data_IF_680801252242
#
_entry.id   IF_680801252242
#
_cell.length_a   1.000
_cell.length_b   1.000
_cell.length_c   1.000
_cell.angle_alpha   90.00
_cell.angle_beta   90.00
_cell.angle_gamma   90.00
#
_symmetry.space_group_name_H-M   'P 1'
#
loop_
_entity.id
_entity.type
_entity.pdbx_description
1 polymer ?
#
# COMPACT_ATOMS: atom_id res chain seq x y z
N UNK A 1 16.88 -29.63 12.80
CA UNK A 1 16.52 -28.27 12.32
C UNK A 1 15.28 -28.53 10.90
N UNK A 2 14.42 -29.38 10.70
CA UNK A 2 13.51 -29.55 9.61
C UNK A 2 12.72 -28.55 10.29
N UNK A 3 11.94 -29.52 11.46
CA UNK A 3 10.46 -28.56 12.10
C UNK A 3 10.64 -26.72 12.05
N UNK A 4 11.93 -26.18 12.40
CA UNK A 4 12.12 -24.49 12.30
C UNK A 4 11.61 -24.01 10.55
N UNK A 5 12.32 -25.39 9.28
CA UNK A 5 11.81 -24.96 8.13
C UNK A 5 9.98 -25.05 7.75
N UNK A 6 9.67 -26.44 8.29
CA UNK A 6 8.55 -26.88 8.11
C UNK A 6 7.32 -25.68 8.51
N UNK A 7 7.53 -24.61 9.74
CA UNK A 7 6.78 -23.93 10.35
C UNK A 7 7.00 -22.58 9.61
N UNK A 8 8.33 -22.44 9.30
CA UNK A 8 8.23 -21.04 8.72
C UNK A 8 7.81 -21.35 6.91
N UNK A 9 7.48 -22.50 6.58
CA UNK A 9 7.50 -22.73 5.32
C UNK A 9 5.58 -22.41 4.85
N UNK A 10 5.08 -23.35 6.01
CA UNK A 10 3.37 -23.06 6.45
C UNK A 10 2.89 -21.75 6.84
N UNK A 11 3.99 -20.68 7.37
CA UNK A 11 3.31 -19.18 7.90
C UNK A 11 3.38 -18.95 6.50
N UNK A 12 4.34 -18.78 5.65
CA UNK A 12 4.54 -18.24 4.18
C UNK A 12 3.50 -18.44 3.35
N UNK A 13 3.41 -19.96 3.22
CA UNK A 13 2.02 -20.03 2.52
C UNK A 13 1.06 -19.60 2.83
N UNK A 14 0.39 -20.26 4.41
CA UNK A 14 -0.99 -19.31 4.53
C UNK A 14 -0.98 -17.81 4.84
N UNK A 15 0.46 -16.99 4.70
CA UNK A 15 0.67 -15.75 4.17
C UNK A 15 -0.06 -14.69 2.92
N UNK A 16 0.57 -15.75 2.43
CA UNK A 16 0.23 -16.14 0.81
C UNK A 16 -1.35 -16.37 0.27
N UNK A 17 -1.89 -17.20 1.02
CA UNK A 17 -3.24 -17.62 0.55
C UNK A 17 -3.89 -16.57 1.39
N UNK A 18 -3.40 -15.80 2.52
CA UNK A 18 -4.35 -14.84 3.01
C UNK A 18 -4.26 -13.58 2.01
N UNK A 19 -3.35 -13.48 1.37
CA UNK A 19 -3.23 -11.84 0.49
C UNK A 19 -3.89 -12.67 -0.42
N UNK A 20 -3.93 -14.11 -1.32
CA UNK A 20 -4.71 -14.46 -2.48
C UNK A 20 -6.91 -13.88 -1.94
N UNK A 21 -6.41 -14.66 -1.28
CA UNK A 21 -8.33 -14.24 -0.42
C UNK A 21 -8.45 -12.95 -0.38
N UNK A 22 -7.19 -12.43 0.29
CA UNK A 22 -7.68 -10.94 0.00
C UNK A 22 -8.07 -9.59 -0.86
N UNK A 23 -7.31 -10.31 -1.57
CA UNK A 23 -7.49 -9.63 -3.33
C UNK A 23 -8.71 -9.61 -4.24
N UNK A 24 -9.07 -11.13 -4.23
CA UNK A 24 -10.03 -11.93 -4.37
C UNK A 24 -11.38 -11.09 -3.51
N UNK A 25 -11.40 -10.92 -2.55
CA UNK A 25 -12.52 -10.17 -1.64
C UNK A 25 -12.23 -8.72 -2.24
N UNK A 26 -11.38 -8.38 -2.53
CA UNK A 26 -11.23 -6.78 -2.73
C UNK A 26 -12.12 -6.88 -4.31
N UNK A 27 -11.89 -7.62 -5.27
CA UNK A 27 -12.81 -7.48 -6.41
C UNK A 27 -14.26 -7.38 -6.00
N UNK A 28 -14.79 -8.09 -4.90
CA UNK A 28 -16.34 -8.24 -4.19
C UNK A 28 -16.91 -6.30 -3.66
N UNK A 29 -15.75 -6.23 -3.06
CA UNK A 29 -16.14 -4.75 -2.40
C UNK A 29 -15.88 -3.94 -3.38
N UNK A 30 -15.09 -3.75 -4.58
CA UNK A 30 -14.94 -2.71 -5.49
C UNK A 30 -16.19 -3.18 -6.40
N UNK A 31 -16.55 -4.06 -6.51
CA UNK A 31 -18.17 -4.07 -7.61
C UNK A 31 -18.87 -3.73 -6.57
N UNK A 32 -19.39 -4.06 -4.99
CA UNK A 32 -20.40 -3.05 -4.87
C UNK A 32 -20.18 -1.80 -4.25
N UNK A 33 -18.65 -1.29 -4.98
CA UNK A 33 -18.65 0.31 -4.30
C UNK A 33 -18.43 0.31 -2.90
N UNK A 34 -17.71 -0.71 -2.29
CA UNK A 34 -17.19 -0.09 -0.96
C UNK A 34 -16.02 0.21 -1.10
N UNK A 35 -15.61 0.78 0.37
CA UNK A 35 -14.22 1.14 0.73
C UNK A 35 -14.01 0.51 1.78
N UNK A 36 -12.65 -0.38 2.36
CA UNK A 36 -12.89 -1.11 3.60
C UNK A 36 -11.87 -0.51 4.45
N UNK A 37 -11.94 -0.59 6.00
CA UNK A 37 -11.11 -0.64 6.78
C UNK A 37 -11.24 1.49 6.78
N UNK A 38 -11.49 2.21 6.13
CA UNK A 38 -12.03 3.42 6.64
C UNK A 38 -13.05 3.80 7.83
N UNK A 39 -12.58 4.06 9.41
CA UNK A 39 -13.25 4.44 10.63
C UNK A 39 -14.67 5.53 9.99
N UNK A 40 -15.67 5.73 10.58
CA UNK A 40 -16.37 7.17 11.04
C UNK A 40 -15.33 7.87 11.17
N UNK A 41 -15.42 9.08 10.89
CA UNK A 41 -14.45 10.32 11.42
C UNK A 41 -13.22 10.27 10.82
N UNK A 42 -12.82 9.12 9.78
CA UNK A 42 -11.51 9.32 9.76
C UNK A 42 -11.62 9.94 7.86
N UNK A 43 -10.48 10.39 7.34
CA UNK A 43 -10.18 10.80 6.17
C UNK A 43 -9.70 10.20 5.31
N UNK A 44 -10.42 9.41 4.09
CA UNK A 44 -9.52 8.52 3.22
C UNK A 44 -9.04 9.20 2.00
N UNK A 45 -7.89 8.52 1.55
CA UNK A 45 -6.56 9.78 0.79
C UNK A 45 -6.08 8.32 -0.41
N UNK A 46 -7.01 8.49 -1.18
CA UNK A 46 -6.95 7.33 -2.42
C UNK A 46 -5.70 8.00 -2.59
N UNK A 47 -5.10 6.64 -3.74
CA UNK A 47 -4.10 6.51 -4.25
C UNK A 47 -3.82 5.57 -6.10
N UNK A 48 -4.80 5.06 -6.08
CA UNK A 48 -4.89 3.91 -7.15
C UNK A 48 -5.28 4.47 -8.73
N UNK A 49 -5.51 5.90 -8.77
CA UNK A 49 -5.79 6.57 -10.02
C UNK A 49 -4.50 6.66 -10.89
N UNK A 50 -3.28 6.54 -9.99
CA UNK A 50 -1.43 7.34 -11.14
C UNK A 50 -1.37 5.22 -11.66
N UNK A 51 -2.32 4.20 -11.13
CA UNK A 51 -1.93 2.90 -12.05
C UNK A 51 -3.39 2.47 -12.66
N UNK A 52 -4.51 3.22 -12.65
CA UNK A 52 -5.68 2.51 -13.11
C UNK A 52 -5.94 2.48 -14.61
N UNK A 53 -4.86 3.94 -15.37
CA UNK A 53 -4.71 3.55 -16.76
C UNK A 53 -4.46 2.44 -16.96
N UNK A 54 -3.03 2.05 -17.15
CA UNK A 54 -2.25 1.04 -16.92
C UNK A 54 -2.73 -0.41 -16.96
N UNK A 55 -3.52 -0.24 -15.51
CA UNK A 55 -4.16 -1.15 -15.24
C UNK A 55 -5.11 -2.02 -16.25
N UNK A 56 -5.62 -1.01 -16.32
CA UNK A 56 -7.06 -1.55 -17.26
C UNK A 56 -6.70 -1.96 -19.03
N UNK A 57 -5.73 -0.97 -19.42
CA UNK A 57 -5.12 -1.19 -20.46
C UNK A 57 -4.69 -2.31 -20.57
N UNK A 58 -3.75 -3.08 -19.53
CA UNK A 58 -3.22 -4.27 -19.72
C UNK A 58 -4.32 -5.53 -19.29
N UNK A 59 -5.37 -5.15 -18.92
CA UNK A 59 -6.26 -6.81 -18.59
C UNK A 59 -6.95 -6.29 -20.06
N UNK A 60 -7.07 -4.97 -20.47
CA UNK A 60 -7.76 -5.35 -22.23
C UNK A 60 -7.00 -5.83 -23.28
N UNK A 61 -5.58 -5.56 -23.07
CA UNK A 61 -4.39 -6.34 -23.68
C UNK A 61 -5.12 -8.21 -23.45
N UNK A 62 -4.93 -8.59 -22.37
CA UNK A 62 -4.71 -10.12 -22.02
C UNK A 62 -6.07 -10.43 -22.28
N UNK A 63 -7.19 -9.79 -22.18
CA UNK A 63 -8.77 -10.72 -22.85
C UNK A 63 -8.55 -9.91 -24.74
N UNK A 64 -7.68 -9.28 -25.21
CA UNK A 64 -7.43 -9.67 -26.71
C UNK A 64 -6.51 -10.61 -27.10
N UNK A 65 -5.92 -10.91 -26.28
CA UNK A 65 -4.83 -11.84 -26.17
C UNK A 65 -5.39 -13.52 -26.17
N UNK A 66 -6.31 -14.12 -25.25
CA UNK A 66 -7.13 -14.65 -24.73
C UNK A 66 -8.22 -14.74 -26.03
N UNK A 67 -8.31 -14.11 -26.88
CA UNK A 67 -8.93 -14.34 -28.08
C UNK A 67 -8.43 -14.89 -29.27
N UNK A 68 -7.07 -13.87 -29.54
CA UNK A 68 -6.01 -14.60 -30.17
C UNK A 68 -5.79 -15.93 -30.05
N UNK A 69 -5.45 -16.23 -28.80
CA UNK A 69 -5.36 -17.75 -28.44
C UNK A 69 -5.72 -18.51 -28.45
N UNK A 70 -7.29 -18.03 -28.37
CA UNK A 70 -8.37 -19.12 -28.64
C UNK A 70 -8.34 -19.59 -29.81
N UNK A 71 -8.39 -18.46 -31.08
CA UNK A 71 -7.93 -18.88 -32.36
C UNK A 71 -7.32 -19.65 -32.96
N UNK A 72 -5.71 -19.87 -31.99
CA UNK A 72 -4.66 -20.62 -32.75
C UNK A 72 -5.02 -21.90 -31.85
N UNK A 73 -5.68 -21.99 -30.96
CA UNK A 73 -5.22 -23.23 -30.50
C UNK A 73 -6.98 -23.90 -30.58
N UNK A 74 -7.85 -23.46 -31.65
CA UNK A 74 -8.85 -24.22 -31.51
C UNK A 74 -9.04 -25.76 -31.92
N UNK A 75 -7.16 -26.59 -32.92
CA UNK A 75 -7.61 -27.72 -33.02
C UNK A 75 -7.22 -28.11 -31.69
N UNK A 76 -6.65 -27.77 -30.25
CA UNK A 76 -6.04 -28.41 -29.15
C UNK A 76 -6.74 -28.00 -28.21
N UNK A 77 -7.88 -28.92 -27.84
CA UNK A 77 -8.91 -28.61 -26.92
C UNK A 77 -7.99 -28.41 -25.41
N UNK A 78 -7.32 -29.38 -24.82
CA UNK A 78 -6.64 -29.49 -23.71
C UNK A 78 -5.62 -28.11 -23.52
N UNK A 79 -4.74 -28.05 -24.50
CA UNK A 79 -4.08 -26.66 -24.71
C UNK A 79 -4.89 -25.09 -24.89
N UNK A 80 -5.69 -25.59 -25.03
CA UNK A 80 -6.48 -24.39 -25.06
C UNK A 80 -7.54 -24.18 -23.76
N UNK A 81 -7.93 -25.23 -23.28
CA UNK A 81 -8.06 -25.26 -21.59
C UNK A 81 -7.22 -24.37 -20.91
N UNK A 82 -6.03 -24.86 -20.85
CA UNK A 82 -5.03 -24.68 -20.28
C UNK A 82 -4.79 -23.24 -20.01
N UNK A 83 -4.73 -22.71 -21.42
CA UNK A 83 -4.42 -21.32 -22.27
C UNK A 83 -5.06 -20.53 -21.45
N UNK A 84 -6.63 -20.36 -21.28
CA UNK A 84 -8.37 -19.74 -21.10
C UNK A 84 -8.17 -19.44 -19.96
N UNK A 85 -7.44 -20.59 -18.96
CA UNK A 85 -7.52 -20.61 -17.19
C UNK A 85 -6.36 -20.22 -17.19
N UNK A 86 -5.58 -19.95 -17.64
CA UNK A 86 -3.93 -19.12 -17.39
C UNK A 86 -4.22 -17.73 -17.25
N UNK A 87 -5.42 -17.45 -18.46
CA UNK A 87 -5.70 -15.81 -19.30
C UNK A 87 -6.57 -15.25 -17.68
N UNK A 88 -7.69 -15.78 -17.63
CA UNK A 88 -8.90 -15.67 -16.75
C UNK A 88 -8.16 -15.32 -15.35
N UNK A 89 -7.05 -15.96 -15.00
CA UNK A 89 -6.72 -16.24 -13.55
C UNK A 89 -5.31 -14.64 -13.76
N UNK A 90 -5.01 -14.43 -14.57
CA UNK A 90 -4.28 -13.12 -15.22
C UNK A 90 -4.78 -11.73 -15.11
N UNK A 91 -5.82 -11.91 -15.89
CA UNK A 91 -6.99 -10.58 -16.16
C UNK A 91 -7.52 -10.48 -14.23
N UNK A 92 -8.34 -11.32 -13.96
CA UNK A 92 -8.90 -11.30 -12.65
C UNK A 92 -7.53 -10.83 -11.51
N UNK A 93 -6.04 -11.30 -11.83
CA UNK A 93 -4.81 -10.89 -10.50
C UNK A 93 -5.18 -9.26 -11.17
N UNK A 94 -4.86 -8.82 -12.08
CA UNK A 94 -4.77 -7.19 -12.74
C UNK A 94 -5.53 -6.79 -12.25
N UNK A 95 -7.11 -7.00 -12.23
CA UNK A 95 -8.44 -6.64 -11.58
C UNK A 95 -8.43 -6.46 -10.28
N UNK A 96 -7.86 -7.68 -9.63
CA UNK A 96 -8.24 -7.50 -8.30
C UNK A 96 -7.03 -6.75 -7.48
N UNK A 97 -5.76 -6.74 -7.86
CA UNK A 97 -4.72 -5.47 -7.87
C UNK A 97 -5.25 -4.47 -7.47
N UNK A 98 -6.05 -3.78 -8.87
CA UNK A 98 -6.13 -2.44 -8.87
C UNK A 98 -7.82 -2.42 -7.56
N UNK A 99 -8.51 -2.93 -8.03
CA UNK A 99 -9.72 -3.31 -6.96
C UNK A 99 -9.10 -3.14 -5.32
N UNK A 100 -8.07 -4.26 -5.14
CA UNK A 100 -7.34 -3.61 -3.90
C UNK A 100 -6.74 -2.67 -3.34
N UNK A 101 -6.02 -1.62 -4.56
CA UNK A 101 -5.76 -0.48 -4.01
C UNK A 101 -7.33 0.69 -4.28
N UNK A 102 -8.15 0.51 -5.10
CA UNK A 102 -9.46 1.48 -4.56
C UNK A 102 -9.82 1.27 -3.26
N UNK A 103 -10.34 -0.33 -2.91
CA UNK A 103 -11.35 -0.61 -2.30
C UNK A 103 -10.09 0.08 -0.64
N UNK A 104 -8.76 0.36 -0.52
CA UNK A 104 -8.05 0.49 0.68
C UNK A 104 -7.37 1.04 0.35
N UNK A 105 -8.08 3.05 0.32
CA UNK A 105 -7.49 3.62 0.49
C UNK A 105 -5.95 3.95 1.75
N UNK A 106 -5.49 5.11 2.20
CA UNK A 106 -4.74 5.37 2.40
C UNK A 106 -5.78 6.04 3.98
N UNK A 107 -5.48 5.89 5.30
CA UNK A 107 -6.60 6.21 5.97
C UNK A 107 -5.71 7.89 7.18
N UNK A 108 -6.18 9.06 7.13
CA UNK A 108 -5.89 9.88 8.13
C UNK A 108 -6.91 9.30 9.56
N UNK A 109 -6.75 8.71 10.33
CA UNK A 109 -7.44 8.84 11.62
C UNK A 109 -7.18 9.92 13.11
N UNK A 110 -8.05 10.12 13.54
CA UNK A 110 -7.55 10.99 14.71
C UNK A 110 -6.32 10.94 15.59
N UNK A 111 -5.88 9.99 15.58
CA UNK A 111 -4.24 9.83 16.04
C UNK A 111 -3.22 9.16 15.28
N UNK A 112 -3.79 8.41 14.23
CA UNK A 112 -2.55 7.52 13.19
C UNK A 112 -2.82 8.32 12.06
N UNK A 113 -2.23 7.69 10.99
CA UNK A 113 -1.98 7.59 9.63
C UNK A 113 -1.83 6.17 8.97
N UNK A 114 -2.66 5.49 8.38
CA UNK A 114 -2.93 4.29 7.87
C UNK A 114 -2.17 3.96 6.75
N UNK A 115 -1.07 3.68 6.26
CA UNK A 115 -0.48 4.09 4.92
C UNK A 115 -0.66 2.48 4.51
N UNK A 116 -1.38 2.40 3.23
CA UNK A 116 -1.15 0.82 2.59
C UNK A 116 -0.75 0.79 1.43
N UNK A 117 -0.49 -0.27 0.78
CA UNK A 117 -0.38 -0.66 -0.72
C UNK A 117 -0.98 -1.79 -0.72
N UNK A 118 -2.43 -1.37 -1.51
CA UNK A 118 -3.15 -2.87 -1.86
C UNK A 118 -3.71 -3.80 -0.77
N UNK A 119 -3.59 -4.81 -1.10
CA UNK A 119 -3.59 -6.15 0.09
C UNK A 119 -2.11 -6.22 0.47
N UNK A 120 -1.23 -5.90 0.39
CA UNK A 120 0.55 -6.44 0.49
C UNK A 120 0.78 -6.03 1.59
N UNK A 121 0.63 -4.96 2.41
CA UNK A 121 1.16 -4.07 3.49
C UNK A 121 0.34 -2.99 4.18
N UNK A 122 0.48 -2.98 4.98
CA UNK A 122 -0.67 -1.81 6.10
C UNK A 122 1.01 -1.40 7.04
N UNK A 123 0.93 -0.08 7.26
CA UNK A 123 1.46 0.64 8.29
C UNK A 123 0.90 1.67 8.55
N UNK A 124 0.78 1.62 10.33
CA UNK A 124 0.23 2.38 11.00
C UNK A 124 1.38 3.31 11.41
N UNK A 125 1.03 4.28 11.61
CA UNK A 125 2.43 5.62 11.86
C UNK A 125 1.40 6.85 12.94
N UNK A 126 1.64 6.54 14.35
CA UNK A 126 0.86 7.79 15.42
C UNK A 126 1.34 9.11 14.36
N UNK A 127 0.28 9.92 14.74
CA UNK A 127 0.82 11.27 14.51
C UNK A 127 1.78 12.27 15.05
N UNK A 128 1.70 11.77 16.26
CA UNK A 128 2.69 12.21 17.49
C UNK A 128 3.96 12.02 16.96
N UNK A 129 4.56 10.62 16.35
CA UNK A 129 5.69 10.32 15.69
C UNK A 129 6.25 11.21 14.44
N UNK A 130 5.45 11.82 13.74
CA UNK A 130 5.50 12.64 12.64
C UNK A 130 5.99 13.71 13.22
N UNK A 131 7.42 13.88 12.33
CA UNK A 131 8.35 15.26 12.40
C UNK A 131 8.07 16.23 11.63
N UNK A 132 7.71 15.27 10.48
CA UNK A 132 7.14 16.34 9.01
C UNK A 132 6.72 16.00 8.47
N UNK A 133 5.95 16.51 7.13
CA UNK A 133 5.40 15.86 6.22
C UNK A 133 5.37 16.99 5.29
N UNK A 134 5.70 16.36 4.06
CA UNK A 134 5.89 17.38 2.95
C UNK A 134 5.59 16.81 1.64
N UNK A 135 5.05 17.59 0.31
CA UNK A 135 5.09 16.84 -0.77
C UNK A 135 6.49 16.85 -1.71
N UNK A 136 6.34 15.62 -2.09
CA UNK A 136 7.95 15.01 -2.87
C UNK A 136 7.60 14.43 -3.84
N UNK A 137 7.51 14.87 -5.06
CA UNK A 137 7.18 13.97 -6.22
C UNK A 137 8.42 13.55 -6.76
N UNK A 138 8.15 12.05 -6.99
CA UNK A 138 9.49 11.50 -7.37
C UNK A 138 9.50 9.78 -8.47
N UNK A 139 10.09 10.19 -9.22
CA UNK A 139 10.01 8.59 -10.01
C UNK A 139 10.97 8.06 -9.71
N UNK A 140 10.90 6.51 -9.99
CA UNK A 140 11.83 5.22 -10.05
C UNK A 140 12.76 5.61 -10.77
N UNK A 141 12.48 6.12 -12.10
CA UNK A 141 13.21 6.55 -12.96
C UNK A 141 14.75 7.87 -12.38
N UNK A 142 14.32 8.83 -11.34
CA UNK A 142 15.08 9.82 -10.46
C UNK A 142 16.22 9.04 -9.70
N UNK A 143 15.29 7.74 -8.93
CA UNK A 143 16.40 7.35 -7.94
C UNK A 143 17.16 6.08 -8.55
N UNK A 144 17.26 6.01 -10.07
CA UNK A 144 19.05 5.69 -10.86
C UNK A 144 19.99 5.99 -11.19
N UNK A 145 19.31 7.94 -11.29
CA UNK A 145 20.89 8.54 -11.76
C UNK A 145 21.67 8.57 -10.62
N UNK A 146 21.72 8.02 -9.58
CA UNK A 146 22.61 8.04 -8.33
C UNK A 146 23.09 6.57 -8.20
N UNK A 147 24.38 6.11 -8.49
CA UNK A 147 25.20 5.12 -7.98
C UNK A 147 25.39 5.72 -6.62
N UNK A 148 24.46 6.22 -5.73
CA UNK A 148 24.67 6.41 -4.04
C UNK A 148 24.76 4.70 -3.20
N UNK A 149 25.64 4.39 -3.14
CA UNK A 149 26.02 3.63 -1.68
C UNK A 149 24.65 3.29 -1.03
N UNK A 150 24.79 1.97 -1.12
CA UNK A 150 23.72 1.00 -0.50
C UNK A 150 23.37 1.60 1.08
N UNK A 151 24.02 2.23 1.47
CA UNK A 151 23.70 3.06 2.79
C UNK A 151 22.91 3.97 2.79
N UNK A 152 21.83 5.04 2.09
CA UNK A 152 21.22 6.11 1.59
C UNK A 152 19.80 5.25 1.73
N UNK A 153 19.47 4.09 1.16
CA UNK A 153 18.42 3.08 1.16
C UNK A 153 18.18 2.83 2.81
N UNK A 154 19.09 3.07 3.94
CA UNK A 154 19.04 2.22 5.05
C UNK A 154 18.02 3.10 5.79
N UNK A 155 16.88 2.50 6.11
CA UNK A 155 15.56 3.64 6.88
C UNK A 155 14.76 4.35 6.15
N UNK A 156 14.75 3.79 4.94
CA UNK A 156 13.75 4.40 4.17
C UNK A 156 12.58 3.24 3.62
N UNK A 157 11.22 3.48 3.28
CA UNK A 157 10.27 2.58 3.16
C UNK A 157 9.55 3.40 1.55
N UNK A 158 9.60 2.84 1.07
CA UNK A 158 9.16 3.55 -0.52
C UNK A 158 7.83 2.81 -0.89
N UNK A 159 6.67 3.31 -0.80
CA UNK A 159 5.51 3.23 -1.51
C UNK A 159 5.00 3.14 -2.60
N UNK A 160 5.64 3.18 -3.74
CA UNK A 160 5.53 3.23 -5.07
C UNK A 160 4.07 2.80 -5.83
N UNK A 161 3.53 3.67 -6.51
CA UNK A 161 2.40 3.43 -7.30
C UNK A 161 2.87 3.98 -8.57
N UNK A 162 2.68 3.11 -9.37
CA UNK A 162 2.72 3.59 -10.64
C UNK A 162 4.62 3.72 -10.95
N UNK A 163 5.54 3.70 -9.81
CA UNK A 163 6.94 3.62 -10.24
C UNK A 163 6.60 5.48 -9.51
N UNK A 164 6.00 6.01 -8.93
CA UNK A 164 6.07 7.44 -8.36
C UNK A 164 5.68 7.03 -6.86
N UNK A 165 5.99 8.20 -5.85
CA UNK A 165 5.87 8.43 -5.14
C UNK A 165 5.46 9.80 -4.65
N UNK A 166 4.57 10.10 -4.07
CA UNK A 166 3.99 11.80 -3.97
C UNK A 166 4.32 13.07 -2.32
N UNK A 167 4.58 12.12 -1.80
CA UNK A 167 4.31 12.40 -0.42
C UNK A 167 5.63 11.88 0.81
N UNK A 168 5.92 12.22 1.08
CA UNK A 168 7.08 12.24 1.68
C UNK A 168 6.84 12.53 3.85
N UNK A 169 6.91 11.46 4.55
CA UNK A 169 6.99 11.53 5.76
C UNK A 169 8.21 11.30 6.58
N UNK A 170 8.64 12.06 7.30
CA UNK A 170 9.67 11.98 8.44
C UNK A 170 9.29 11.61 9.87
N UNK A 171 9.72 10.52 10.54
CA UNK A 171 9.21 10.40 11.47
C UNK A 171 10.54 10.87 12.85
N UNK A 172 9.93 11.32 14.03
CA UNK A 172 10.58 11.30 15.26
C UNK A 172 11.99 9.99 15.68
N UNK A 173 10.90 9.13 15.44
CA UNK A 173 11.62 7.77 15.89
C UNK A 173 11.38 6.89 14.82
N UNK A 174 12.57 5.99 14.56
CA UNK A 174 12.71 4.64 13.69
C UNK A 174 11.87 3.79 14.30
N UNK A 175 10.66 3.56 13.03
CA UNK A 175 9.72 2.46 13.43
C UNK A 175 10.19 0.82 12.42
N UNK A 176 9.58 -0.43 13.35
CA UNK A 176 9.83 -1.53 12.56
C UNK A 176 8.22 -1.47 11.84
N UNK A 177 9.03 -1.91 10.46
CA UNK A 177 8.00 -2.79 9.27
C UNK A 177 8.54 -3.50 8.83
N UNK A 178 7.19 -4.67 9.06
CA UNK A 178 7.21 -5.88 8.70
C UNK A 178 6.78 -6.26 7.16
N UNK A 179 7.82 -6.50 6.24
CA UNK A 179 7.33 -7.36 4.83
C UNK A 179 6.29 -8.74 4.78
N UNK A 180 6.09 -8.18 3.76
CA UNK A 180 5.28 -9.94 3.22
C UNK A 180 5.61 -10.58 3.73
N UNK A 181 7.08 -11.22 3.19
CA UNK A 181 7.88 -12.33 3.35
C UNK A 181 8.49 -12.38 4.65
N UNK A 182 7.97 -11.36 5.76
CA UNK A 182 8.58 -11.46 6.91
C UNK A 182 9.55 -10.79 7.54
N UNK A 183 10.60 -10.12 6.95
CA UNK A 183 11.41 -8.79 7.02
C UNK A 183 11.47 -7.83 7.62
N UNK A 184 12.21 -7.66 8.59
CA UNK A 184 11.66 -6.38 9.32
C UNK A 184 12.55 -5.11 8.83
N UNK A 185 12.50 -4.55 8.45
CA UNK A 185 12.83 -2.98 8.57
C UNK A 185 12.98 -2.26 9.64
N UNK A 186 13.82 -1.52 9.61
CA UNK A 186 13.96 -0.47 10.42
C UNK A 186 13.94 1.06 9.67
N UNK A 187 12.79 2.36 9.94
CA UNK A 187 12.64 3.21 8.64
C UNK A 187 11.98 4.30 9.56
N UNK A 188 12.98 5.01 9.16
CA UNK A 188 12.70 6.78 9.39
C UNK A 188 12.02 7.72 8.82
N UNK A 189 11.72 7.05 7.36
CA UNK A 189 11.35 8.08 6.13
C UNK A 189 10.17 6.89 5.27
N UNK A 190 9.14 7.31 5.50
CA UNK A 190 7.90 6.98 4.60
C UNK A 190 7.52 7.67 3.57
N UNK A 191 8.15 7.14 2.16
CA UNK A 191 7.39 7.81 1.02
C UNK A 191 6.07 6.87 0.66
N UNK A 192 5.03 7.40 0.25
CA UNK A 192 4.08 7.23 -0.60
C UNK A 192 3.17 7.69 -1.68
N UNK A 193 2.12 7.46 -2.52
CA UNK A 193 1.82 8.14 -3.60
C UNK A 193 0.13 8.08 -2.64
N UNK A 194 -0.37 9.75 -2.95
CA UNK A 194 -1.65 9.56 -3.19
C UNK A 194 -1.55 10.59 -4.39
N UNK A 195 -2.87 10.81 -4.80
CA UNK A 195 -3.80 11.00 -5.72
C UNK A 195 -3.92 12.38 -5.91
N UNK A 196 -4.81 12.66 -4.56
CA UNK A 196 -4.47 14.73 -4.20
C UNK A 196 -2.92 14.51 -3.08
N UNK A 197 -1.87 14.32 -3.46
CA UNK A 197 -0.82 14.46 -2.31
C UNK A 197 -0.72 16.24 -1.84
N UNK A 198 -0.93 17.25 -2.60
CA UNK A 198 -1.00 18.46 -1.69
C UNK A 198 -2.25 18.20 -0.69
N UNK A 199 -3.42 17.95 -1.11
CA UNK A 199 -4.53 17.20 0.07
C UNK A 199 -4.36 16.85 1.20
N UNK A 200 -3.46 15.85 0.58
CA UNK A 200 -3.01 14.93 1.92
C UNK A 200 -1.95 15.59 2.92
N UNK A 201 -0.98 16.21 2.14
CA UNK A 201 -0.02 16.77 2.71
C UNK A 201 -0.65 17.87 3.84
N UNK A 202 -1.31 18.28 3.35
CA UNK A 202 -2.19 19.52 4.29
C UNK A 202 -3.06 19.19 5.48
N UNK A 203 -3.61 17.98 4.93
CA UNK A 203 -4.87 17.52 5.69
C UNK A 203 -4.30 16.31 6.99
N UNK A 204 -2.55 15.72 6.86
CA UNK A 204 -1.64 15.12 7.75
C UNK A 204 -0.84 16.16 8.14
N UNK A 205 -0.78 17.17 7.99
CA UNK A 205 -0.41 18.11 8.65
C UNK A 205 -1.43 18.79 9.73
N UNK A 206 -2.17 19.43 9.89
CA UNK A 206 -3.48 20.03 10.14
C UNK A 206 -3.43 18.50 11.76
N UNK A 207 -3.35 17.68 11.09
CA UNK A 207 -4.04 16.56 11.83
C UNK A 207 -2.56 16.41 12.90
N UNK A 208 -1.76 16.45 12.88
CA UNK A 208 0.13 16.66 13.49
C UNK A 208 -0.14 17.83 14.29
N UNK A 209 -0.36 18.78 13.88
CA UNK A 209 -0.73 20.16 14.44
C UNK A 209 -1.55 20.00 15.71
N UNK A 210 -2.88 19.60 15.31
CA UNK A 210 -4.07 19.22 16.24
C UNK A 210 -3.57 18.22 17.58
N UNK A 211 -2.90 17.06 17.15
CA UNK A 211 -2.49 16.32 17.84
C UNK A 211 -1.11 16.88 18.83
N UNK A 212 0.00 17.29 18.35
CA UNK A 212 0.27 18.43 19.11
C UNK A 212 -0.19 19.53 20.14
N UNK A 213 -1.07 20.43 19.67
CA UNK A 213 -1.75 21.18 20.03
C UNK A 213 -2.51 20.50 21.46
N UNK A 214 -2.98 19.42 21.39
CA UNK A 214 -4.41 18.78 22.64
C UNK A 214 -2.96 18.09 23.51
N UNK A 215 -1.55 17.58 23.08
CA UNK A 215 -0.41 17.67 23.96
C UNK A 215 -0.05 18.32 25.34
N UNK A 216 -0.02 19.69 24.25
CA UNK A 216 0.51 20.72 25.51
C UNK A 216 -0.26 21.69 26.02
N UNK A 217 -1.87 21.14 25.45
CA UNK A 217 -3.13 21.25 26.67
C UNK A 217 -3.13 20.26 28.15
N UNK A 218 -2.56 19.41 27.44
CA UNK A 218 -3.07 18.42 28.57
C UNK A 218 -1.35 18.25 29.86
N UNK A 219 -0.41 18.74 29.18
CA UNK A 219 0.92 18.69 30.06
C UNK A 219 0.61 20.39 30.55
N UNK A 220 -0.21 20.82 30.40
CA UNK A 220 -0.04 22.04 31.20
C UNK A 220 -1.19 22.48 32.14
N UNK A 221 -2.44 21.31 32.34
CA UNK A 221 -3.61 21.37 32.84
C UNK A 221 -3.42 20.14 33.93
N UNK A 222 -2.21 19.56 34.11
CA UNK A 222 -1.97 19.40 35.27
C UNK A 222 -1.82 20.03 36.68
N UNK A 223 -2.80 19.82 37.66
CA UNK A 223 -2.68 20.70 39.37
C UNK A 223 -1.47 20.50 39.89
N UNK A 224 -0.54 21.26 39.52
CA UNK A 224 0.31 21.51 40.52
C UNK A 224 -0.14 21.09 41.91
N UNK A 225 -0.11 20.13 42.08
CA UNK A 225 -0.19 19.38 44.20
C UNK A 225 0.55 20.12 44.93
N UNK A 226 0.12 21.20 45.91
CA UNK A 226 0.63 21.72 46.61
C UNK A 226 1.18 20.74 47.92
N UNK A 227 2.58 20.70 47.81
CA UNK A 227 3.04 20.52 49.38
C UNK A 227 2.99 20.73 50.48
#
# INVERSE_FOLDING_TARGET
MSARNDARFGERVRRLLRHEGQWLASLVWWVARRRVGVPEGARALPYAGAQAAMSYGLAFVFVVETVGVSLLLQDHPELHAVALVGDIYTVLLVLGSQAAAVTRPHVLGAEDLLVRNGARMELRIPLASIASVRYDLRSRQDGHSGAGDGREDAGRLELAIAGQTSVTVELTEPVVVVRLLGRRETVRTVRFHADDARGAVGAVRGAVEAVRAARSVAERGEPVTPG
#
